data_IF_441955129524
#
_entry.id   IF_441955129524
#
_cell.length_a   1.000
_cell.length_b   1.000
_cell.length_c   1.000
_cell.angle_alpha   90.00
_cell.angle_beta   90.00
_cell.angle_gamma   90.00
#
_symmetry.space_group_name_H-M   'P 1'
#
loop_
_entity.id
_entity.type
_entity.pdbx_description
1 polymer ?
#
# COMPACT_ATOMS: atom_id res chain seq x y z
N UNK A 1 1.42 22.80 -14.64
CA UNK A 1 0.38 22.94 -13.84
C UNK A 1 -0.44 21.69 -13.14
N UNK A 2 -0.79 21.89 -11.84
CA UNK A 2 -1.01 20.46 -11.28
C UNK A 2 -2.93 20.44 -11.40
N UNK A 3 -3.14 19.20 -11.45
CA UNK A 3 -4.29 18.85 -11.59
C UNK A 3 -4.62 17.49 -10.12
N UNK A 4 -5.49 17.84 -9.87
CA UNK A 4 -6.15 17.45 -8.30
C UNK A 4 -6.85 16.05 -8.89
N UNK A 5 -6.28 15.12 -8.31
CA UNK A 5 -6.89 13.48 -9.09
C UNK A 5 -8.05 13.99 -8.39
N UNK A 6 -9.05 13.13 -8.65
CA UNK A 6 -10.72 12.96 -8.53
C UNK A 6 -10.25 11.90 -7.15
N UNK A 7 -11.28 11.72 -6.51
CA UNK A 7 -11.30 10.40 -5.41
C UNK A 7 -11.27 9.13 -5.79
N UNK A 8 -11.85 9.09 -6.98
CA UNK A 8 -11.27 7.39 -7.72
C UNK A 8 -10.29 7.62 -8.28
N UNK A 9 -9.73 8.20 -8.76
CA UNK A 9 -8.70 8.03 -8.92
C UNK A 9 -7.45 7.64 -7.88
N UNK A 10 -7.36 8.49 -6.94
CA UNK A 10 -6.80 8.31 -5.66
C UNK A 10 -7.00 6.89 -5.13
N UNK A 11 -8.28 6.32 -5.10
CA UNK A 11 -8.40 5.19 -4.87
C UNK A 11 -8.16 4.27 -5.20
N UNK A 12 -7.89 4.52 -6.33
CA UNK A 12 -7.12 3.80 -7.66
C UNK A 12 -5.89 3.13 -7.60
N UNK A 13 -5.07 4.66 -7.33
CA UNK A 13 -3.83 4.82 -7.32
C UNK A 13 -3.18 4.23 -5.90
N UNK A 14 -4.24 4.31 -4.43
CA UNK A 14 -3.91 3.38 -3.31
C UNK A 14 -4.30 2.19 -3.42
N UNK A 15 -4.90 1.67 -4.44
CA UNK A 15 -5.42 0.07 -4.58
C UNK A 15 -4.15 -0.62 -5.26
N UNK A 16 -3.57 0.23 -6.31
CA UNK A 16 -2.46 -0.51 -6.85
C UNK A 16 -0.88 -0.19 -6.47
N UNK A 17 -0.93 0.62 -5.82
CA UNK A 17 0.49 0.67 -4.29
C UNK A 17 0.07 -0.21 -3.47
N UNK A 18 -0.81 -0.52 -2.62
CA UNK A 18 -0.83 -1.46 -1.95
C UNK A 18 -0.82 -2.78 -2.27
N UNK A 19 -1.38 -2.77 -3.15
CA UNK A 19 -1.01 -4.37 -3.94
C UNK A 19 0.61 -4.62 -4.05
N UNK A 20 0.85 -3.39 -4.70
CA UNK A 20 2.30 -3.63 -5.32
C UNK A 20 3.73 -3.70 -3.89
N UNK A 21 2.90 -3.15 -2.89
CA UNK A 21 3.75 -3.65 -1.69
C UNK A 21 3.23 -4.61 -0.96
N UNK A 22 2.38 -5.31 -1.14
CA UNK A 22 2.29 -6.74 -1.08
C UNK A 22 2.76 -7.85 -1.16
N UNK A 23 2.53 -7.69 -2.58
CA UNK A 23 3.62 -8.24 -3.08
C UNK A 23 5.35 -8.34 -3.19
N UNK A 24 5.77 -7.23 -2.95
CA UNK A 24 7.45 -7.24 -2.05
C UNK A 24 7.48 -7.69 -0.59
N UNK A 25 6.36 -7.59 0.04
CA UNK A 25 6.29 -8.04 1.08
C UNK A 25 6.41 -9.69 1.39
N UNK A 26 5.77 -10.22 0.46
CA UNK A 26 5.31 -11.84 0.46
C UNK A 26 6.50 -11.97 -0.17
N UNK A 27 7.14 -12.01 -1.04
CA UNK A 27 8.77 -11.76 -1.45
C UNK A 27 9.60 -12.11 -0.86
N UNK A 28 9.75 -10.86 0.24
CA UNK A 28 10.27 -11.18 1.52
C UNK A 28 10.34 -11.93 2.47
N UNK A 29 8.82 -12.33 2.40
CA UNK A 29 8.81 -13.29 3.93
C UNK A 29 8.99 -14.66 3.60
N UNK A 30 8.95 -14.88 2.76
CA UNK A 30 9.46 -15.97 1.48
C UNK A 30 10.34 -16.52 2.21
N UNK A 31 11.40 -15.73 1.85
CA UNK A 31 12.82 -16.34 2.23
C UNK A 31 12.94 -16.83 3.63
N UNK A 32 13.60 -18.20 4.02
CA UNK A 32 13.57 -18.34 5.42
C UNK A 32 14.84 -17.58 5.90
N UNK A 33 15.80 -16.43 5.22
CA UNK A 33 16.47 -15.72 6.29
C UNK A 33 16.31 -14.49 5.47
N UNK A 34 15.87 -13.39 6.63
CA UNK A 34 16.20 -12.09 6.11
C UNK A 34 17.36 -11.05 6.90
N UNK A 35 18.27 -10.21 6.21
CA UNK A 35 19.18 -9.50 6.50
C UNK A 35 18.57 -8.36 7.22
N UNK A 36 19.35 -8.01 8.14
CA UNK A 36 18.75 -6.46 9.18
C UNK A 36 18.38 -5.63 8.26
N UNK A 37 18.75 -5.31 7.05
CA UNK A 37 17.91 -4.43 5.96
C UNK A 37 17.00 -5.09 5.40
N UNK A 38 16.90 -6.41 5.56
CA UNK A 38 15.67 -6.94 4.95
C UNK A 38 14.77 -6.90 5.78
N UNK A 39 15.28 -6.76 7.14
CA UNK A 39 14.30 -6.69 7.85
C UNK A 39 13.06 -5.52 8.43
N UNK A 40 13.87 -4.35 8.22
CA UNK A 40 14.07 -3.30 8.17
C UNK A 40 13.12 -2.61 7.06
N UNK A 41 13.20 -3.19 5.85
CA UNK A 41 12.40 -3.07 4.61
C UNK A 41 11.21 -3.68 4.87
N UNK A 42 11.09 -4.82 5.73
CA UNK A 42 9.68 -5.57 5.53
C UNK A 42 8.54 -4.66 6.61
N UNK A 43 9.56 -3.86 7.68
CA UNK A 43 8.71 -3.26 8.28
C UNK A 43 8.38 -1.70 7.92
N UNK A 44 9.35 -1.22 7.23
CA UNK A 44 8.79 -0.01 6.24
C UNK A 44 7.27 -0.66 5.12
N UNK A 45 7.80 -1.82 4.69
CA UNK A 45 6.76 -2.37 3.83
C UNK A 45 5.27 -2.66 4.26
N UNK A 46 5.08 -2.89 5.41
CA UNK A 46 4.32 -3.20 6.30
C UNK A 46 3.46 -1.56 6.62
N UNK A 47 4.46 -0.78 7.17
CA UNK A 47 3.62 0.85 7.45
C UNK A 47 3.48 0.85 6.45
N UNK A 48 3.86 1.11 5.09
CA UNK A 48 2.90 1.95 3.85
C UNK A 48 1.83 1.16 3.33
N UNK A 49 2.47 -0.33 3.52
CA UNK A 49 0.60 -1.27 3.46
C UNK A 49 -0.59 -0.35 4.07
N UNK A 50 -0.22 -0.53 5.16
CA UNK A 50 -1.24 0.10 6.22
C UNK A 50 -1.78 1.19 6.01
N UNK A 51 -0.66 1.89 5.42
CA UNK A 51 -1.10 3.73 5.51
C UNK A 51 -1.84 2.99 3.86
N UNK A 52 -1.76 2.65 3.15
CA UNK A 52 -2.53 3.30 1.52
C UNK A 52 -3.40 2.39 1.64
N UNK A 53 -3.99 0.97 3.10
CA UNK A 53 -5.11 0.66 2.74
C UNK A 53 -5.99 1.66 3.69
N UNK A 54 -5.34 2.41 4.62
CA UNK A 54 -6.03 3.08 5.50
C UNK A 54 -6.93 4.33 4.15
N UNK A 55 -5.63 5.04 3.54
CA UNK A 55 -6.32 5.79 2.56
C UNK A 55 -7.65 5.39 1.54
N UNK A 56 -7.52 4.04 0.83
CA UNK A 56 -8.06 2.77 0.88
C UNK A 56 -9.99 3.00 1.07
N UNK A 57 -9.38 2.73 2.74
CA UNK A 57 -10.96 2.62 3.28
C UNK A 57 -11.30 3.87 3.31
N UNK A 58 -11.09 5.06 3.86
CA UNK A 58 -11.63 6.68 4.13
C UNK A 58 -11.83 6.69 2.69
N UNK A 59 -11.46 6.25 1.33
CA UNK A 59 -12.07 6.95 0.22
C UNK A 59 -13.15 5.98 -0.29
N UNK A 60 -12.86 4.70 0.24
CA UNK A 60 -14.29 3.58 0.08
C UNK A 60 -15.49 4.00 0.76
N UNK A 61 -15.40 5.08 2.12
CA UNK A 61 -16.95 5.20 2.69
C UNK A 61 -17.03 6.55 2.05
N UNK A 62 -15.83 7.48 1.40
CA UNK A 62 -16.46 8.90 0.65
C UNK A 62 -17.25 8.66 -0.68
N UNK A 63 -16.88 7.70 -1.66
CA UNK A 63 -17.17 7.09 -2.52
C UNK A 63 -18.85 6.47 -2.23
N UNK A 64 -18.71 5.95 -1.53
CA UNK A 64 -20.08 5.21 -1.16
C UNK A 64 -19.76 3.66 -1.50
N UNK A 65 -18.41 3.05 -1.75
CA UNK A 65 -18.63 1.97 -2.15
C UNK A 65 -18.29 0.53 -1.21
N UNK A 66 -18.80 -0.32 -1.25
CA UNK A 66 -18.97 -1.39 -0.19
C UNK A 66 -17.95 -2.46 -0.49
#
# INVERSE_FOLDING_TARGET
>A
MEEKKNKEEQYHEARILHKSLDEKLQILQQKPFLTDDEQMEVKLLKKRKLHYKDIMEGLKGELGLK
#
